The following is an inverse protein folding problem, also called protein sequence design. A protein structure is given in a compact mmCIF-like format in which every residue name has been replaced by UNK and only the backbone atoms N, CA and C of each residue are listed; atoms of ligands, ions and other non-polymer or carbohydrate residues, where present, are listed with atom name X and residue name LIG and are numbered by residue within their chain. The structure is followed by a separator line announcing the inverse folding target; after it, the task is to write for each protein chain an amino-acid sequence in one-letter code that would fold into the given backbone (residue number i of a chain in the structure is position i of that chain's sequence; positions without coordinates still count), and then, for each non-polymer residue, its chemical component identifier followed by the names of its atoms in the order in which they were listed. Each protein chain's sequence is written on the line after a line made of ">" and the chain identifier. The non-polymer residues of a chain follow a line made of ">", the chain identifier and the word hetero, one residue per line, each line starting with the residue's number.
data_IF_019575926849
#
_entry.id   IF_019575926849
#
_cell.length_a   1.000
_cell.length_b   1.000
_cell.length_c   1.000
_cell.angle_alpha   90.00
_cell.angle_beta   90.00
_cell.angle_gamma   90.00
#
_symmetry.space_group_name_H-M   'P 1'
#
loop_
_entity.id
_entity.type
_entity.pdbx_description
1 polymer ?
#
# COMPACT_ATOMS: atom_id res chain seq x y z
N UNK A 1 1.78 16.38 -17.68
CA UNK A 1 2.11 16.06 -15.83
C UNK A 1 3.31 17.30 -15.12
N UNK A 2 2.50 17.64 -14.43
CA UNK A 2 3.16 18.78 -14.47
C UNK A 2 4.61 18.12 -13.26
N UNK A 3 6.01 19.24 -13.32
CA UNK A 3 7.28 19.20 -12.57
C UNK A 3 6.62 18.88 -11.20
N UNK A 4 7.74 18.48 -10.08
CA UNK A 4 7.83 18.86 -8.82
C UNK A 4 8.17 20.12 -8.66
N UNK A 5 7.40 20.78 -7.48
CA UNK A 5 7.80 22.10 -7.27
C UNK A 5 8.89 22.35 -6.54
N UNK A 6 9.66 23.58 -6.28
CA UNK A 6 11.12 23.17 -5.76
C UNK A 6 10.97 22.77 -4.01
N UNK A 7 9.47 22.66 -3.49
CA UNK A 7 9.29 22.43 -2.20
C UNK A 7 9.50 20.63 -2.01
N UNK A 8 8.63 20.13 -3.57
CA UNK A 8 8.47 18.44 -3.29
C UNK A 8 9.38 18.10 -3.62
N UNK A 9 10.61 18.57 -4.83
CA UNK A 9 11.49 18.73 -4.77
C UNK A 9 12.57 17.98 -3.88
N UNK A 10 12.51 18.88 -2.56
CA UNK A 10 13.57 19.02 -1.54
C UNK A 10 12.94 17.66 -0.70
N UNK A 11 11.71 17.83 -0.74
CA UNK A 11 11.04 16.54 0.05
C UNK A 11 10.92 15.62 -0.28
N UNK A 12 11.10 15.30 -1.56
CA UNK A 12 11.91 13.82 -2.40
C UNK A 12 13.16 13.41 -2.45
N UNK A 13 13.92 14.73 -2.61
CA UNK A 13 15.41 13.65 -2.29
C UNK A 13 15.58 13.94 -0.72
N UNK A 14 14.69 14.26 0.31
CA UNK A 14 15.13 13.65 1.50
C UNK A 14 14.24 12.33 1.90
N UNK A 15 13.17 11.86 1.26
CA UNK A 15 13.02 10.64 1.20
C UNK A 15 13.79 9.53 0.11
N UNK A 16 14.34 9.58 -1.09
CA UNK A 16 15.16 9.42 -1.56
C UNK A 16 16.83 8.71 -0.64
N UNK A 17 17.08 10.03 0.05
CA UNK A 17 18.03 9.51 1.11
C UNK A 17 17.81 8.70 1.98
N UNK A 18 16.62 8.23 2.43
CA UNK A 18 16.32 7.44 3.14
C UNK A 18 16.08 5.76 2.80
N UNK A 19 16.21 6.23 1.20
CA UNK A 19 16.09 4.51 1.00
C UNK A 19 17.07 3.86 0.55
N UNK A 20 17.19 2.28 0.54
CA UNK A 20 18.01 1.84 0.73
C UNK A 20 19.26 1.84 -0.29
N UNK A 21 20.44 2.24 -0.56
CA UNK A 21 21.41 2.46 -1.53
C UNK A 21 20.96 1.46 -2.58
N UNK A 22 20.75 0.42 -2.67
CA UNK A 22 20.26 -0.63 -3.91
C UNK A 22 19.34 -0.65 -4.47
N UNK A 23 18.32 0.53 -4.49
CA UNK A 23 16.89 0.98 -4.33
C UNK A 23 16.87 1.87 -5.75
N UNK A 24 16.17 1.11 -6.80
CA UNK A 24 15.98 1.67 -8.40
C UNK A 24 15.58 2.40 -8.49
N UNK A 25 15.90 3.69 -7.64
CA UNK A 25 15.27 5.27 -7.90
C UNK A 25 15.49 5.72 -8.93
N UNK A 26 16.23 5.65 -10.35
CA UNK A 26 15.71 5.92 -11.58
C UNK A 26 15.05 5.49 -12.18
N UNK A 27 14.68 4.48 -11.87
CA UNK A 27 13.32 3.40 -12.28
C UNK A 27 12.07 3.85 -12.33
N UNK A 28 12.03 5.20 -10.81
CA UNK A 28 10.36 5.82 -10.48
C UNK A 28 10.32 6.50 -11.67
N UNK A 29 9.14 6.29 -11.94
CA UNK A 29 8.39 7.27 -13.12
C UNK A 29 8.03 8.79 -12.50
N UNK A 30 7.96 9.89 -13.10
CA UNK A 30 8.09 11.43 -12.31
C UNK A 30 6.37 11.19 -11.45
N UNK A 31 5.43 10.33 -11.84
CA UNK A 31 4.79 9.97 -11.00
C UNK A 31 4.50 9.96 -9.49
N UNK A 32 5.81 8.66 -9.50
CA UNK A 32 5.59 7.80 -8.48
C UNK A 32 6.16 8.82 -7.49
N UNK A 33 7.26 9.32 -7.90
CA UNK A 33 7.97 10.68 -7.07
C UNK A 33 6.85 11.67 -6.79
N UNK A 34 6.12 12.33 -7.26
CA UNK A 34 5.05 13.53 -6.56
C UNK A 34 4.07 12.23 -5.78
N UNK A 35 3.90 11.29 -6.10
CA UNK A 35 3.55 10.48 -4.53
C UNK A 35 3.33 10.84 -3.43
N UNK A 36 5.11 10.18 -3.77
CA UNK A 36 5.92 9.70 -2.30
C UNK A 36 6.22 11.05 -1.94
N UNK A 37 6.33 12.69 -2.56
CA UNK A 37 6.93 13.72 -2.27
C UNK A 37 5.87 14.14 -1.83
N UNK A 38 4.25 13.58 -1.76
CA UNK A 38 3.12 14.13 -1.02
C UNK A 38 2.50 13.07 -0.45
N UNK A 39 2.87 12.28 0.42
CA UNK A 39 2.03 11.15 1.27
C UNK A 39 3.12 10.79 2.20
N UNK A 40 2.76 11.56 3.46
CA UNK A 40 3.78 11.13 4.64
C UNK A 40 3.47 9.72 5.00
N UNK A 41 2.02 9.04 4.59
CA UNK A 41 1.70 8.10 5.21
C UNK A 41 2.01 6.81 3.88
N UNK A 42 2.49 7.07 2.66
CA UNK A 42 3.23 6.62 1.26
C UNK A 42 4.26 6.54 1.69
N UNK A 43 5.45 7.14 1.81
CA UNK A 43 6.47 7.47 2.64
C UNK A 43 7.10 6.49 3.38
N UNK A 44 6.43 7.20 4.56
CA UNK A 44 6.85 5.81 5.52
C UNK A 44 6.81 4.42 5.21
N UNK A 45 5.64 4.40 4.52
CA UNK A 45 5.57 2.35 4.49
C UNK A 45 6.41 2.15 3.31
N UNK A 46 6.55 2.96 2.61
CA UNK A 46 7.84 2.29 1.20
C UNK A 46 9.26 2.67 2.01
N UNK A 47 9.35 3.45 3.01
CA UNK A 47 10.51 3.30 3.68
C UNK A 47 10.98 1.97 4.33
N UNK A 48 9.89 1.45 5.01
CA UNK A 48 9.70 0.30 5.84
C UNK A 48 9.91 -0.97 5.05
N UNK A 49 8.94 -0.94 3.93
CA UNK A 49 8.98 -1.74 2.86
C UNK A 49 9.35 -1.74 1.45
N UNK A 50 10.58 -1.04 1.11
CA UNK A 50 10.86 -0.98 -0.20
C UNK A 50 10.17 -1.81 -1.54
N UNK A 51 9.98 -3.15 -1.07
CA UNK A 51 9.57 -3.38 -2.49
C UNK A 51 7.61 -3.34 -3.05
N UNK A 52 7.08 -2.58 -1.82
CA UNK A 52 6.03 -2.08 -2.40
C UNK A 52 6.37 -1.12 -3.20
N UNK A 53 7.09 -0.43 -3.56
CA UNK A 53 7.05 0.94 -4.51
C UNK A 53 7.51 0.33 -5.74
N UNK A 54 8.48 -0.86 -5.77
CA UNK A 54 8.69 -1.60 -7.04
C UNK A 54 6.90 -2.62 -7.42
N UNK A 55 6.46 -3.06 -6.61
CA UNK A 55 5.30 -3.51 -7.41
C UNK A 55 4.37 -2.20 -7.36
N UNK A 56 4.00 -1.32 -7.12
CA UNK A 56 3.32 -0.24 -7.73
C UNK A 56 3.72 0.51 -8.82
N UNK A 57 5.25 0.29 -9.13
CA UNK A 57 5.78 0.73 -10.03
C UNK A 57 5.21 -0.46 -11.30
N UNK A 58 5.20 -1.52 -11.06
CA UNK A 58 4.99 -2.56 -12.10
C UNK A 58 3.84 -2.98 -12.25
N UNK A 59 3.16 -2.49 -11.73
CA UNK A 59 1.58 -2.97 -11.58
C UNK A 59 0.49 -2.32 -10.94
N UNK A 60 0.11 -0.96 -11.95
CA UNK A 60 -0.73 0.37 -10.99
C UNK A 60 -1.90 -0.05 -10.48
N UNK A 61 -2.49 0.25 -9.26
CA UNK A 61 -3.45 -0.05 -8.64
C UNK A 61 -4.60 0.24 -9.69
N UNK A 62 -5.45 -0.96 -9.37
CA UNK A 62 -7.29 -0.83 -10.64
C UNK A 62 -7.90 -0.51 -9.57
N UNK A 63 -8.91 -0.11 -9.92
CA UNK A 63 -10.34 0.75 -9.51
C UNK A 63 -10.86 -0.30 -8.33
N UNK A 64 -10.91 -1.88 -8.92
CA UNK A 64 -11.83 -2.78 -8.54
C UNK A 64 -10.91 -3.35 -7.70
N UNK A 65 -9.86 -3.30 -7.82
CA UNK A 65 -9.10 -4.22 -6.84
C UNK A 65 -9.16 -4.86 -5.39
N UNK A 66 -10.13 -4.16 -4.85
CA UNK A 66 -10.59 -4.59 -3.56
C UNK A 66 -11.98 -5.87 -3.72
N UNK A 67 -11.79 -6.11 -5.21
CA UNK A 67 -12.58 -7.71 -5.39
C UNK A 67 -11.84 -8.85 -4.66
N UNK A 68 -10.65 -8.56 -4.91
CA UNK A 68 -9.47 -9.62 -5.20
C UNK A 68 -8.87 -9.52 -3.38
N UNK A 69 -9.17 -8.65 -2.27
CA UNK A 69 -8.93 -8.02 -0.44
C UNK A 69 -8.71 -9.72 -0.02
N UNK A 70 -10.44 -10.40 -0.32
CA UNK A 70 -10.00 -11.47 0.74
C UNK A 70 -9.28 -12.99 0.30
N UNK A 71 -9.24 -13.13 -1.21
CA UNK A 71 -8.39 -14.25 -1.78
C UNK A 71 -6.92 -13.53 -1.43
N UNK A 72 -6.16 -12.67 -1.41
CA UNK A 72 -4.95 -12.10 -1.34
C UNK A 72 -4.63 -11.91 0.61
N UNK A 73 -5.36 -12.21 0.99
CA UNK A 73 -5.48 -11.97 2.45
C UNK A 73 -5.08 -13.58 3.09
N UNK A 74 -6.20 -14.26 2.16
CA UNK A 74 -6.76 -15.62 2.60
C UNK A 74 -5.20 -16.57 2.24
N UNK A 75 -4.62 -16.03 1.20
CA UNK A 75 -3.27 -16.38 0.67
C UNK A 75 -2.24 -16.42 2.09
N UNK A 76 -2.13 -14.93 2.18
CA UNK A 76 -0.97 -14.15 3.00
C UNK A 76 -1.31 -15.44 4.67
N UNK A 77 -2.60 -15.59 4.80
CA UNK A 77 -3.01 -16.21 6.36
C UNK A 77 -2.89 -17.94 6.30
N UNK A 78 -2.61 -18.49 5.09
CA UNK A 78 -1.89 -20.02 5.02
C UNK A 78 -0.90 -20.58 6.11
N UNK A 79 0.27 -19.08 6.22
CA UNK A 79 1.03 -19.66 6.86
C UNK A 79 1.44 -19.09 8.33
N UNK A 80 0.08 -18.75 8.60
CA UNK A 80 0.07 -18.03 9.77
C UNK A 80 -0.43 -19.48 10.93
N UNK A 81 0.15 -19.32 12.10
CA UNK A 81 0.41 -20.63 13.04
C UNK A 81 -0.20 -20.54 14.28
N UNK A 82 0.19 -18.81 14.58
CA UNK A 82 -0.40 -18.60 15.94
C UNK A 82 -1.12 -17.10 16.02
N UNK A 83 -2.05 -16.44 16.91
CA UNK A 83 -2.59 -15.18 17.03
C UNK A 83 -1.44 -14.65 16.90
N UNK A 84 -0.12 -13.99 17.52
CA UNK A 84 0.86 -13.10 17.00
C UNK A 84 1.04 -13.12 15.66
N UNK A 85 1.54 -14.04 14.52
CA UNK A 85 1.39 -14.51 13.43
C UNK A 85 -0.04 -13.29 12.50
N UNK A 86 -1.26 -13.61 13.16
CA UNK A 86 -2.61 -13.40 12.71
C UNK A 86 -2.33 -11.74 12.59
N UNK A 87 -1.99 -10.82 13.96
CA UNK A 87 -2.25 -10.08 14.16
C UNK A 87 -1.03 -9.13 13.05
N UNK A 88 0.41 -9.69 13.20
CA UNK A 88 0.94 -9.12 11.99
C UNK A 88 0.94 -8.98 10.65
N UNK A 89 -0.24 -10.02 10.64
CA UNK A 89 -0.52 -10.55 8.51
C UNK A 89 -1.58 -9.55 8.72
N UNK A 90 -2.30 -9.16 9.23
CA UNK A 90 -3.54 -8.49 9.48
C UNK A 90 -3.08 -6.84 9.49
N UNK A 91 -1.91 -6.19 9.95
CA UNK A 91 -1.92 -5.11 10.08
C UNK A 91 -0.59 -4.93 8.64
N UNK A 92 -0.03 -5.62 8.14
CA UNK A 92 1.35 -5.48 6.95
C UNK A 92 -0.06 -5.23 6.04
N UNK A 93 -1.13 -6.37 5.63
CA UNK A 93 -1.92 -6.19 4.39
C UNK A 93 -2.85 -4.99 4.72
N UNK A 94 -3.34 -4.55 5.71
CA UNK A 94 -3.93 -3.49 5.84
C UNK A 94 -3.40 -2.06 5.53
N UNK A 95 -1.87 -2.10 6.10
CA UNK A 95 -0.73 -1.38 5.04
C UNK A 95 -0.47 -1.40 4.38
N UNK A 96 -0.40 -2.22 3.54
CA UNK A 96 -0.02 -2.45 1.59
C UNK A 96 -1.09 -1.97 1.28
N UNK A 97 -1.97 -2.58 1.55
CA UNK A 97 -3.44 -2.17 0.48
C UNK A 97 -4.29 -0.49 0.75
N UNK A 98 -3.44 -0.12 2.41
CA UNK A 98 -3.68 1.32 2.12
C UNK A 98 -3.20 2.29 1.34
N UNK A 99 -1.68 1.86 1.62
CA UNK A 99 -0.81 2.47 0.50
C UNK A 99 -1.34 2.73 -1.30
N UNK A 100 -1.98 1.53 -1.58
CA UNK A 100 -2.38 1.11 -2.88
C UNK A 100 -3.30 2.36 -3.11
N UNK A 101 -4.12 2.32 -2.09
CA UNK A 101 -5.48 2.81 -2.24
C UNK A 101 -5.32 4.55 -1.98
N UNK A 102 -3.86 5.09 -1.61
CA UNK A 102 -3.62 6.77 -1.45
C UNK A 102 -2.88 6.40 -2.67
N UNK A 103 -1.86 6.12 -3.19
CA UNK A 103 -1.49 5.55 -4.54
C UNK A 103 -2.40 6.26 -5.65
N UNK A 104 -3.59 5.57 -5.91
CA UNK A 104 -4.84 5.20 -7.26
C UNK A 104 -5.35 6.75 -6.75
N UNK A 105 -5.70 7.33 -5.87
CA UNK A 105 -6.21 8.44 -5.14
C UNK A 105 -5.10 9.56 -5.79
N UNK A 106 -4.01 9.47 -4.90
CA UNK A 106 -3.13 10.53 -5.55
C UNK A 106 -2.87 10.77 -6.95
N UNK A 107 -2.76 9.64 -7.99
CA UNK A 107 -2.84 9.35 -9.31
C UNK A 107 -3.74 9.98 -10.08
N UNK A 108 -5.12 10.27 -9.41
CA UNK A 108 -6.54 10.34 -10.30
C UNK A 108 -6.80 8.91 -10.94
N UNK A 109 -6.46 8.08 -10.51
CA UNK A 109 -6.66 6.76 -11.12
C UNK A 109 -8.12 6.45 -10.72
N UNK A 110 -8.35 6.69 -9.62
CA UNK A 110 -10.40 5.94 -9.28
C UNK A 110 -10.73 7.42 -9.01
N UNK A 111 -12.03 7.26 -8.60
CA UNK A 111 -12.93 8.42 -8.42
C UNK A 111 -13.38 8.48 -6.60
N UNK A 112 -13.74 9.13 -6.14
CA UNK A 112 -13.80 9.36 -4.41
C UNK A 112 -14.74 8.20 -3.83
N UNK A 113 -15.51 8.16 -4.62
CA UNK A 113 -16.34 7.12 -4.45
C UNK A 113 -15.78 5.75 -4.14
N UNK A 114 -15.16 5.32 -5.41
CA UNK A 114 -14.16 4.36 -5.18
C UNK A 114 -13.25 4.10 -4.60
N UNK A 115 -12.47 5.25 -3.59
CA UNK A 115 -12.04 5.32 -2.59
C UNK A 115 -12.43 4.72 -1.23
N UNK A 116 -13.79 5.76 -1.31
CA UNK A 116 -14.45 4.86 -0.02
C UNK A 116 -14.79 3.47 0.17
N UNK A 117 -15.26 2.72 -1.16
CA UNK A 117 -15.63 2.01 -1.52
C UNK A 117 -14.70 0.41 -1.12
N UNK A 118 -13.51 0.84 -1.54
CA UNK A 118 -12.34 0.26 -1.82
C UNK A 118 -11.76 0.53 0.04
N UNK A 119 -11.90 1.39 1.17
CA UNK A 119 -11.64 1.13 2.54
C UNK A 119 -12.96 0.69 2.95
N UNK A 120 -13.84 0.52 3.07
CA UNK A 120 -14.65 0.19 3.11
C UNK A 120 -14.62 -1.54 3.26
N UNK A 121 -14.50 -2.19 2.18
CA UNK A 121 -14.42 -3.55 1.58
C UNK A 121 -12.86 -3.52 2.48
N UNK A 122 -11.79 -3.35 2.70
CA UNK A 122 -10.50 -3.59 3.20
C UNK A 122 -10.80 -3.52 5.02
N UNK A 123 -11.79 -2.80 5.16
CA UNK A 123 -11.90 -3.31 6.61
C UNK A 123 -12.83 -4.29 7.09
N UNK A 124 -13.54 -4.03 6.51
CA UNK A 124 -14.59 -5.72 6.13
C UNK A 124 -13.84 -6.72 6.08
N UNK A 125 -13.02 -6.94 5.25
CA UNK A 125 -12.17 -7.99 4.61
C UNK A 125 -10.97 -8.14 5.79
N UNK A 126 -10.72 -7.47 6.65
CA UNK A 126 -9.32 -7.36 7.67
C UNK A 126 -11.01 -8.28 9.22
N UNK A 127 -11.95 -7.66 9.33
CA UNK A 127 -12.57 -8.12 10.43
C UNK A 127 -13.17 -9.27 10.30
N UNK A 128 -13.75 -9.79 8.94
CA UNK A 128 -14.51 -11.40 8.63
C UNK A 128 -12.99 -12.18 8.48
N UNK A 129 -12.21 -11.98 8.02
CA UNK A 129 -10.71 -12.64 8.48
C UNK A 129 -10.38 -13.34 9.78
N UNK A 130 -10.44 -11.73 10.50
CA UNK A 130 -9.64 -12.20 12.20
C UNK A 130 -10.44 -13.14 12.28
N UNK A 131 -12.17 -12.45 12.70
CA UNK A 131 -13.33 -13.76 12.84
C UNK A 131 -13.26 -15.07 12.60
N UNK A 132 -13.21 -15.67 11.71
CA UNK A 132 -12.93 -16.76 10.90
C UNK A 132 -11.70 -17.51 11.37
N UNK A 133 -10.36 -17.06 11.50
CA UNK A 133 -9.05 -17.72 11.92
C UNK A 133 -9.55 -17.63 13.36
N UNK A 134 -10.00 -16.44 14.11
CA UNK A 134 -9.90 -17.44 15.40
C UNK A 134 -10.97 -18.19 15.27
N UNK A 135 -11.98 -18.39 14.68
CA UNK A 135 -12.99 -19.38 15.62
C UNK A 135 -12.61 -20.68 14.81
N UNK A 136 -11.77 -20.46 13.91
CA UNK A 136 -11.37 -22.00 13.31
C UNK A 136 -10.08 -22.68 14.15
N UNK A 137 -9.36 -21.56 15.20
CA UNK A 137 -8.22 -22.10 15.80
C UNK A 137 -8.35 -22.30 17.79
N UNK A 138 -10.23 -22.37 17.93
CA UNK A 138 -10.93 -22.41 18.87
C UNK A 138 -11.28 -24.16 19.36
#
# INVERSE_FOLDING_TARGET
>A
MMPLSPQLQQHWQTVADRLPADFPIAELSPQARSVMAFSDFVEQSVIAQPGWLNELADSAPAAEEWRHYEAWLQERLQAVTDEAGLMRELRLFRRQMMVRIAWAQALSLVREEETLQQLRVLAETLIVAARDWLYAAC
#
